data_IF_851884927929
#
_entry.id   IF_851884927929
#
_cell.length_a   1.000
_cell.length_b   1.000
_cell.length_c   1.000
_cell.angle_alpha   90.00
_cell.angle_beta   90.00
_cell.angle_gamma   90.00
#
_symmetry.space_group_name_H-M   'P 1'
#
loop_
_entity.id
_entity.type
_entity.pdbx_description
1 polymer ?
#
# COMPACT_ATOMS: atom_id res chain seq x y z
N UNK A 1 -3.85 -17.35 -4.66
CA UNK A 1 -3.49 -15.88 -3.12
C UNK A 1 -2.77 -15.65 -2.12
N UNK A 2 -2.16 -16.80 -1.54
CA UNK A 2 -0.92 -16.86 -0.61
C UNK A 2 0.30 -15.76 -0.93
N UNK A 3 1.20 -16.89 -2.16
CA UNK A 3 2.06 -16.57 -3.09
C UNK A 3 1.90 -15.69 -3.89
N UNK A 4 0.69 -14.72 -4.55
CA UNK A 4 0.67 -13.87 -5.54
C UNK A 4 0.80 -12.68 -4.01
N UNK A 5 0.27 -12.65 -2.63
CA UNK A 5 1.02 -11.65 -1.66
C UNK A 5 1.92 -11.89 -1.18
N UNK A 6 2.86 -12.41 -1.10
CA UNK A 6 4.49 -12.74 -0.72
C UNK A 6 5.31 -11.85 -2.27
N UNK A 7 4.48 -12.31 -3.49
CA UNK A 7 5.51 -11.38 -4.52
C UNK A 7 5.19 -10.40 -4.34
N UNK A 8 3.76 -9.74 -4.14
CA UNK A 8 3.68 -8.23 -4.11
C UNK A 8 5.37 -7.91 -2.89
N UNK A 9 4.26 -8.58 -1.91
CA UNK A 9 5.63 -8.11 -0.67
C UNK A 9 6.53 -8.03 -1.35
N UNK A 10 7.51 -8.62 -1.67
CA UNK A 10 8.79 -8.98 -2.33
C UNK A 10 8.90 -7.99 -3.57
N UNK A 11 7.70 -7.50 -4.10
CA UNK A 11 8.17 -6.34 -5.07
C UNK A 11 8.07 -4.70 -4.91
N UNK A 12 7.47 -5.05 -3.55
CA UNK A 12 6.69 -3.87 -2.70
C UNK A 12 8.27 -3.20 -2.37
N UNK A 13 9.04 -4.36 -1.38
CA UNK A 13 10.49 -3.98 -0.75
C UNK A 13 11.65 -3.81 -1.98
N UNK A 14 11.32 -4.45 -2.80
CA UNK A 14 12.24 -4.40 -3.83
C UNK A 14 12.16 -2.84 -4.64
N UNK A 15 11.29 -1.72 -4.42
CA UNK A 15 10.49 -0.90 -5.25
C UNK A 15 10.47 -1.01 -6.19
N UNK A 16 10.37 -2.19 -7.07
CA UNK A 16 9.53 -2.19 -7.98
C UNK A 16 7.97 -2.51 -8.35
N UNK A 17 7.33 -1.83 -7.30
CA UNK A 17 5.81 -1.67 -6.58
C UNK A 17 6.27 -0.69 -5.77
N UNK A 18 4.42 0.32 -5.75
CA UNK A 18 4.12 0.75 -4.19
C UNK A 18 3.22 0.97 -3.96
N UNK A 19 2.80 0.61 -2.87
CA UNK A 19 1.77 0.94 -2.18
C UNK A 19 0.95 2.49 -2.41
N UNK A 20 -0.05 2.34 -2.62
CA UNK A 20 -0.67 3.96 -2.68
C UNK A 20 -1.88 3.84 -1.77
N UNK A 21 -2.41 5.40 -1.43
CA UNK A 21 -3.57 5.54 -0.63
C UNK A 21 -4.58 5.92 -1.96
N UNK A 22 -5.54 5.54 -1.70
CA UNK A 22 -6.92 6.22 -2.92
C UNK A 22 -7.54 7.27 -2.16
N UNK A 23 -6.74 8.60 -2.23
CA UNK A 23 -7.41 10.13 -1.69
C UNK A 23 -8.32 10.36 -2.62
N UNK A 24 -9.24 11.21 -2.50
CA UNK A 24 -9.73 11.72 -2.74
C UNK A 24 -9.69 13.06 -2.37
N UNK A 25 -9.50 14.07 -3.11
CA UNK A 25 -8.90 15.90 -2.60
C UNK A 25 -10.20 16.14 -2.81
N UNK A 26 -11.36 17.20 -2.40
CA UNK A 26 -12.02 18.00 -2.87
C UNK A 26 -11.74 19.41 -2.89
N UNK A 27 -11.63 19.63 -4.07
CA UNK A 27 -11.04 21.15 -4.08
C UNK A 27 -9.92 21.03 -5.21
N UNK A 28 -9.48 22.58 -5.56
CA UNK A 28 -8.55 22.90 -6.36
C UNK A 28 -7.47 23.01 -5.31
N UNK A 29 -6.36 21.85 -6.14
CA UNK A 29 -5.25 21.47 -5.05
C UNK A 29 -4.66 23.35 -5.11
N UNK A 30 -4.53 24.34 -4.62
CA UNK A 30 -3.89 25.62 -4.67
C UNK A 30 -2.10 25.19 -5.01
N UNK A 31 -1.95 25.25 -5.98
CA UNK A 31 -0.07 24.89 -6.42
C UNK A 31 0.55 26.08 -5.55
N UNK A 32 1.34 25.72 -4.34
CA UNK A 32 2.09 26.17 -3.63
C UNK A 32 3.16 26.89 -4.19
N UNK A 33 3.68 28.10 -4.10
CA UNK A 33 4.52 28.75 -5.09
C UNK A 33 5.89 27.93 -4.92
N UNK A 34 6.49 27.56 -6.09
CA UNK A 34 7.77 26.25 -6.12
C UNK A 34 8.30 27.24 -5.56
N UNK A 35 9.49 27.21 -4.37
CA UNK A 35 10.67 27.52 -3.67
C UNK A 35 11.40 27.16 -4.62
N UNK A 36 12.78 28.07 -4.83
CA UNK A 36 13.82 27.65 -5.86
C UNK A 36 14.70 26.54 -5.03
N UNK A 37 14.51 25.55 -4.28
CA UNK A 37 15.35 24.65 -3.33
C UNK A 37 14.59 23.31 -3.59
N UNK A 38 15.19 22.28 -3.88
CA UNK A 38 14.47 20.85 -4.19
C UNK A 38 15.32 20.45 -3.37
N UNK A 39 15.48 19.85 -2.19
CA UNK A 39 16.15 19.70 -1.12
C UNK A 39 15.97 17.91 -1.84
N UNK A 40 17.09 17.14 -1.92
CA UNK A 40 16.91 15.24 -2.44
C UNK A 40 16.40 14.81 -0.88
N UNK A 41 14.49 15.36 -0.57
CA UNK A 41 14.06 14.45 0.44
C UNK A 41 13.67 12.84 -0.60
N UNK A 42 13.81 12.13 -0.09
CA UNK A 42 13.15 10.77 -0.56
C UNK A 42 11.68 10.91 -1.33
N UNK A 43 11.31 10.85 -2.37
CA UNK A 43 9.81 10.85 -2.57
C UNK A 43 8.81 10.38 -1.10
N UNK A 44 7.70 11.03 -1.25
CA UNK A 44 6.41 10.70 -0.31
C UNK A 44 6.52 8.97 -0.64
N UNK A 45 6.54 8.32 0.61
CA UNK A 45 6.38 7.09 0.69
C UNK A 45 5.17 7.00 2.10
N UNK A 46 4.74 6.14 2.48
CA UNK A 46 3.84 5.20 3.31
C UNK A 46 4.70 5.11 4.46
N UNK A 47 4.56 5.52 5.48
CA UNK A 47 4.91 4.41 6.98
C UNK A 47 5.22 3.22 7.01
N UNK A 48 6.47 3.03 7.56
CA UNK A 48 6.83 1.50 7.66
C UNK A 48 5.80 0.61 8.27
N UNK A 49 4.89 0.97 9.15
CA UNK A 49 4.13 0.46 10.12
C UNK A 49 2.73 0.23 8.66
N UNK A 50 2.31 1.10 8.03
CA UNK A 50 1.32 1.13 6.78
C UNK A 50 1.52 0.35 6.15
N UNK A 51 2.71 0.07 5.43
CA UNK A 51 3.15 -1.13 4.75
C UNK A 51 3.07 -2.53 4.84
N UNK A 52 3.38 -2.88 6.81
CA UNK A 52 3.15 -4.20 7.09
C UNK A 52 1.96 -4.09 7.22
N UNK A 53 1.07 -3.23 7.93
CA UNK A 53 -0.33 -3.50 8.58
C UNK A 53 -1.44 -4.03 7.56
N UNK A 54 -1.28 -3.30 5.79
CA UNK A 54 -1.63 -3.53 4.65
C UNK A 54 -1.66 -5.06 4.63
N UNK A 55 0.15 -5.55 4.83
CA UNK A 55 -0.06 -7.32 4.55
C UNK A 55 -0.97 -7.98 5.04
N UNK A 56 -0.51 -7.70 6.62
CA UNK A 56 -1.22 -8.64 7.87
C UNK A 56 -2.78 -8.63 7.31
N UNK A 57 -3.09 -7.19 6.83
CA UNK A 57 -4.84 -7.00 6.55
C UNK A 57 -5.43 -8.32 5.34
N UNK A 58 -4.41 -8.16 4.37
CA UNK A 58 -4.37 -8.91 2.86
C UNK A 58 -4.53 -10.76 3.55
N UNK A 59 -3.36 -10.48 4.26
CA UNK A 59 -3.16 -12.35 4.80
C UNK A 59 -4.41 -13.03 6.13
N UNK A 60 -5.23 -11.88 6.29
CA UNK A 60 -6.10 -12.14 7.43
C UNK A 60 -7.15 -12.54 6.66
N UNK A 61 -7.44 -11.75 5.18
CA UNK A 61 -8.53 -11.69 4.22
C UNK A 61 -8.63 -13.13 3.78
N UNK A 62 -7.50 -13.43 3.28
CA UNK A 62 -7.29 -14.83 2.47
C UNK A 62 -7.80 -15.89 3.43
N UNK A 63 -7.50 -15.62 4.69
CA UNK A 63 -7.66 -16.88 5.74
C UNK A 63 -8.73 -17.08 5.79
N UNK A 64 -9.38 -15.66 6.41
CA UNK A 64 -11.40 -15.73 6.57
C UNK A 64 -12.07 -16.30 5.43
N UNK A 65 -11.39 -16.10 3.83
CA UNK A 65 -12.38 -16.12 2.88
C UNK A 65 -12.06 -18.00 2.93
N UNK A 66 -11.05 -18.69 2.83
CA UNK A 66 -10.96 -20.11 3.14
C UNK A 66 -11.81 -20.52 4.05
N UNK A 67 -12.15 -20.13 5.10
CA UNK A 67 -12.92 -20.42 6.64
C UNK A 67 -13.92 -20.60 6.05
N UNK A 68 -14.47 -19.47 5.48
CA UNK A 68 -15.89 -19.13 4.79
C UNK A 68 -16.35 -20.17 3.17
N UNK A 69 -15.34 -20.38 2.68
CA UNK A 69 -15.53 -21.31 1.17
C UNK A 69 -15.59 -22.84 2.36
N UNK A 70 -14.94 -23.46 2.95
CA UNK A 70 -15.06 -24.72 3.72
C UNK A 70 -16.20 -24.62 4.97
N UNK A 71 -17.26 -23.51 5.01
CA UNK A 71 -17.99 -23.38 5.85
C UNK A 71 -18.99 -23.51 4.68
N UNK A 72 -19.19 -23.44 3.81
CA UNK A 72 -20.26 -23.36 2.43
C UNK A 72 -20.52 -24.67 2.08
N UNK A 73 -19.72 -25.77 2.06
CA UNK A 73 -19.25 -26.88 1.50
C UNK A 73 -20.21 -27.84 2.99
#
# INVERSE_FOLDING_TARGET
ARAENETLRADVAAGRKRLRINANCPGSLRKAPITSGVDNATGPRLAEAAERDYFILRERLMAMQKQLEGAQE
#
